data_IF_678705696562
#
_entry.id   IF_678705696562
#
_cell.length_a   1.000
_cell.length_b   1.000
_cell.length_c   1.000
_cell.angle_alpha   90.00
_cell.angle_beta   90.00
_cell.angle_gamma   90.00
#
_symmetry.space_group_name_H-M   'P 1'
#
loop_
_entity.id
_entity.type
_entity.pdbx_description
1 polymer ?
#
# COMPACT_ATOMS: atom_id res chain seq x y z
N UNK A 1 5.71 -19.47 49.87
CA UNK A 1 5.73 -19.61 48.88
C UNK A 1 4.68 -18.35 47.94
N UNK A 2 3.87 -18.03 47.84
CA UNK A 2 2.72 -17.81 47.22
C UNK A 2 3.30 -15.89 46.74
N UNK A 3 4.12 -15.21 47.55
CA UNK A 3 4.52 -13.77 46.88
C UNK A 3 5.61 -13.72 45.96
N UNK A 4 6.19 -15.06 45.93
CA UNK A 4 7.62 -15.24 44.71
C UNK A 4 6.77 -15.63 43.69
N UNK A 5 5.53 -16.35 43.40
CA UNK A 5 4.57 -16.68 41.75
C UNK A 5 4.48 -15.63 41.56
N UNK A 6 3.08 -14.45 42.44
CA UNK A 6 2.90 -13.22 41.86
C UNK A 6 4.05 -12.19 41.31
N UNK A 7 5.18 -12.09 42.01
CA UNK A 7 6.09 -11.19 41.73
C UNK A 7 6.66 -11.88 39.92
N UNK A 8 6.99 -13.37 39.47
CA UNK A 8 7.48 -13.73 38.71
C UNK A 8 6.43 -13.58 37.43
N UNK A 9 5.23 -13.94 37.93
CA UNK A 9 3.72 -13.92 37.31
C UNK A 9 3.68 -12.24 36.72
N UNK A 10 3.66 -11.27 38.02
CA UNK A 10 3.72 -9.53 37.35
C UNK A 10 4.24 -9.50 36.05
N UNK A 11 6.29 -9.73 36.46
CA UNK A 11 7.15 -9.61 35.55
C UNK A 11 6.80 -10.03 34.13
N UNK A 12 6.43 -10.85 33.91
CA UNK A 12 6.15 -12.06 32.72
C UNK A 12 5.16 -11.11 31.90
N UNK A 13 3.93 -10.90 32.77
CA UNK A 13 3.05 -10.00 31.96
C UNK A 13 3.77 -8.48 31.25
N UNK A 14 4.35 -7.98 32.51
CA UNK A 14 4.77 -6.79 31.91
C UNK A 14 6.06 -6.60 30.34
N UNK A 15 6.65 -7.86 30.41
CA UNK A 15 7.55 -8.13 29.82
C UNK A 15 6.74 -8.80 27.91
N UNK A 16 5.51 -9.56 28.56
CA UNK A 16 4.79 -9.76 27.34
C UNK A 16 4.43 -8.31 26.56
N UNK A 17 3.99 -7.80 27.43
CA UNK A 17 2.91 -6.10 27.25
C UNK A 17 3.95 -4.99 26.73
N UNK A 18 5.61 -5.18 26.81
CA UNK A 18 6.33 -4.52 26.44
C UNK A 18 6.85 -4.74 24.45
N UNK A 19 6.57 -6.26 24.41
CA UNK A 19 6.78 -6.73 23.05
C UNK A 19 5.56 -6.64 22.19
N UNK A 20 4.23 -5.93 22.84
CA UNK A 20 3.26 -5.91 21.75
C UNK A 20 3.51 -4.65 21.49
N UNK A 21 4.32 -4.64 20.51
CA UNK A 21 4.78 -3.44 19.94
C UNK A 21 3.52 -3.27 18.53
N UNK A 22 2.60 -2.68 18.58
CA UNK A 22 1.47 -2.70 17.35
C UNK A 22 2.56 -2.33 15.86
N UNK A 23 2.71 -3.08 15.40
CA UNK A 23 3.30 -3.61 14.34
C UNK A 23 2.13 -2.11 13.16
N UNK A 24 3.15 -0.94 13.34
CA UNK A 24 2.45 -0.21 11.99
C UNK A 24 2.41 -0.35 10.80
N UNK A 25 1.78 -0.78 9.84
CA UNK A 25 1.63 -1.31 8.35
C UNK A 25 2.72 0.09 7.63
N UNK A 26 3.58 -0.47 6.91
CA UNK A 26 4.42 0.34 6.50
C UNK A 26 3.95 1.87 5.53
N UNK A 27 3.75 2.53 5.64
CA UNK A 27 3.32 3.81 4.97
C UNK A 27 4.74 4.29 3.55
N UNK A 28 4.17 4.11 2.55
CA UNK A 28 5.15 4.66 1.58
C UNK A 28 4.52 6.24 0.81
N UNK A 29 5.19 6.66 0.39
CA UNK A 29 5.18 7.98 -0.26
C UNK A 29 5.32 7.59 -1.51
N UNK A 30 4.17 8.20 -2.65
CA UNK A 30 4.21 7.60 -4.12
C UNK A 30 4.09 9.33 -5.02
N UNK A 31 5.14 8.96 -5.61
CA UNK A 31 4.87 10.49 -6.43
C UNK A 31 4.50 9.74 -8.21
N UNK A 32 3.76 9.52 -8.88
CA UNK A 32 3.42 9.06 -10.25
C UNK A 32 3.65 10.52 -10.97
N UNK A 33 4.30 10.34 -12.24
CA UNK A 33 4.33 11.15 -13.30
C UNK A 33 4.28 10.28 -14.65
N UNK A 34 3.34 10.86 -15.66
CA UNK A 34 2.97 9.79 -16.65
C UNK A 34 2.77 11.18 -17.46
N UNK A 35 3.94 10.72 -18.77
CA UNK A 35 3.39 11.24 -20.21
C UNK A 35 3.90 10.54 -21.11
N UNK A 36 2.83 10.42 -22.05
CA UNK A 36 2.34 9.61 -22.93
C UNK A 36 2.98 10.14 -24.12
N UNK A 37 4.07 10.46 -24.18
CA UNK A 37 4.78 10.66 -25.38
C UNK A 37 4.82 10.11 -26.40
N UNK A 38 4.83 8.87 -26.44
CA UNK A 38 5.47 7.11 -27.66
C UNK A 38 4.74 6.20 -26.49
N UNK A 39 3.59 6.10 -27.49
CA UNK A 39 2.63 4.28 -27.43
C UNK A 39 2.54 3.40 -25.81
N UNK A 40 1.50 3.59 -25.77
CA UNK A 40 0.46 2.51 -24.90
C UNK A 40 1.17 3.15 -23.81
N UNK A 41 0.16 2.29 -22.30
CA UNK A 41 -0.42 3.06 -21.09
C UNK A 41 1.14 3.22 -20.47
N UNK A 42 1.31 3.85 -19.88
CA UNK A 42 2.54 4.68 -19.06
C UNK A 42 2.72 3.59 -17.57
N UNK A 43 3.13 3.14 -17.20
CA UNK A 43 3.00 2.63 -16.19
C UNK A 43 4.21 2.96 -15.39
N UNK A 44 4.10 3.65 -14.04
CA UNK A 44 4.65 4.25 -12.84
C UNK A 44 4.59 3.26 -11.42
N UNK A 45 5.54 2.97 -11.16
CA UNK A 45 5.60 1.89 -9.70
C UNK A 45 6.44 2.83 -8.30
N UNK A 46 5.55 2.37 -7.10
CA UNK A 46 6.12 3.14 -5.86
C UNK A 46 7.28 1.82 -5.46
N UNK A 47 8.14 2.95 -4.62
CA UNK A 47 9.11 2.09 -4.05
C UNK A 47 8.59 0.38 -3.20
N UNK A 48 9.25 -0.70 -2.81
CA UNK A 48 8.86 -1.42 -2.09
C UNK A 48 8.06 -1.42 -1.15
N UNK A 49 7.16 -1.57 -0.37
CA UNK A 49 6.14 -1.40 0.73
C UNK A 49 6.43 -3.06 1.48
N UNK A 50 6.65 -2.94 2.75
CA UNK A 50 6.33 -4.60 3.64
C UNK A 50 5.41 -4.79 4.24
N UNK A 51 4.27 -5.40 3.45
CA UNK A 51 2.90 -5.74 4.02
C UNK A 51 2.87 -6.39 5.50
N UNK A 52 2.34 -5.17 6.42
CA UNK A 52 2.47 -6.13 7.96
C UNK A 52 1.68 -6.30 8.80
N UNK A 53 0.57 -6.35 8.11
CA UNK A 53 -1.19 -6.62 8.42
C UNK A 53 -1.48 -8.22 7.76
N UNK A 54 -2.71 -8.12 8.44
CA UNK A 54 -3.64 -9.50 7.36
C UNK A 54 -4.86 -8.92 6.64
N UNK A 55 -4.91 -7.44 6.67
CA UNK A 55 -5.99 -6.63 5.94
C UNK A 55 -6.04 -7.52 4.24
N UNK A 56 -7.19 -7.58 4.01
CA UNK A 56 -7.45 -8.26 2.47
C UNK A 56 -7.84 -6.90 1.12
N UNK A 57 -7.02 -6.07 1.57
CA UNK A 57 -7.02 -4.63 1.18
C UNK A 57 -5.27 -3.51 0.81
N UNK A 58 -4.95 -3.10 0.49
CA UNK A 58 -4.47 -1.98 0.29
C UNK A 58 -5.01 -0.85 0.27
N UNK A 59 -4.36 0.51 1.00
CA UNK A 59 -5.44 2.21 0.92
C UNK A 59 -4.04 2.14 0.31
N UNK A 60 -4.99 3.40 -0.33
CA UNK A 60 -4.16 4.42 -1.25
C UNK A 60 -5.36 5.88 -0.94
N UNK A 61 -4.28 6.68 -0.32
CA UNK A 61 -4.72 7.75 -0.12
C UNK A 61 -3.41 9.03 -1.55
N UNK A 62 -4.81 9.87 -2.38
CA UNK A 62 -4.34 10.63 -3.01
C UNK A 62 -4.50 12.36 -2.31
N UNK A 63 -2.84 12.59 -2.00
CA UNK A 63 -3.31 14.41 -1.58
C UNK A 63 -2.70 15.03 -2.80
N UNK A 64 -2.47 14.82 -3.65
CA UNK A 64 -2.75 16.12 -5.08
C UNK A 64 -2.19 15.39 -6.38
N UNK A 65 -2.93 15.98 -7.02
CA UNK A 65 -3.38 14.90 -8.73
C UNK A 65 -4.07 16.40 -9.36
N UNK A 66 -4.13 16.13 -10.62
CA UNK A 66 -4.55 16.58 -12.28
C UNK A 66 -5.51 15.35 -12.39
N UNK A 67 -6.18 14.16 -11.97
CA UNK A 67 -6.42 13.37 -12.40
C UNK A 67 -8.35 14.12 -12.59
N UNK A 68 -8.70 13.57 -13.46
CA UNK A 68 -10.21 13.66 -13.66
C UNK A 68 -11.00 12.58 -14.39
N UNK A 69 -12.42 12.35 -14.12
CA UNK A 69 -13.30 11.03 -14.17
C UNK A 69 -12.67 10.68 -15.78
N UNK A 70 -12.39 11.37 -16.79
CA UNK A 70 -11.81 11.10 -18.23
C UNK A 70 -10.32 10.32 -18.11
N UNK A 71 -9.27 10.47 -17.55
CA UNK A 71 -8.03 10.23 -17.59
C UNK A 71 -8.02 8.94 -17.42
N UNK A 72 -8.59 7.80 -17.10
CA UNK A 72 -8.75 6.43 -16.82
C UNK A 72 -7.62 6.10 -15.81
N UNK A 73 -6.80 6.70 -14.92
CA UNK A 73 -6.15 6.37 -14.39
C UNK A 73 -6.65 5.51 -13.10
N UNK A 74 -5.57 4.41 -12.76
CA UNK A 74 -5.89 2.87 -12.11
C UNK A 74 -4.82 3.10 -11.59
N UNK A 75 -4.77 2.62 -9.98
CA UNK A 75 -3.97 1.68 -8.68
C UNK A 75 -4.36 0.40 -9.08
N UNK A 76 -3.32 -0.31 -8.83
CA UNK A 76 -2.80 -2.16 -8.74
C UNK A 76 -1.62 -1.77 -7.94
N UNK A 77 -1.90 -3.06 -6.70
CA UNK A 77 -0.83 -3.54 -5.93
C UNK A 77 -0.25 -4.55 -6.92
N UNK A 78 0.67 -4.74 -7.52
CA UNK A 78 1.72 -5.55 -7.72
C UNK A 78 3.21 -5.96 -7.17
N UNK A 79 3.62 -7.41 -7.22
CA UNK A 79 4.93 -7.85 -6.73
C UNK A 79 6.10 -6.51 -6.02
N UNK A 80 6.71 -7.69 -5.81
CA UNK A 80 8.34 -6.36 -5.58
C UNK A 80 8.79 -6.08 -6.69
N UNK A 81 9.99 -5.67 -6.42
CA UNK A 81 10.78 -5.14 -7.83
C UNK A 81 11.53 -6.57 -7.93
N UNK A 82 10.85 -6.10 -9.19
CA UNK A 82 11.14 -7.63 -10.75
C UNK A 82 10.52 -8.60 -10.94
N UNK A 83 9.04 -8.46 -9.75
CA UNK A 83 7.49 -9.31 -9.72
C UNK A 83 6.28 -8.09 -10.54
N UNK A 84 6.40 -7.94 -11.91
CA UNK A 84 5.10 -7.68 -12.27
C UNK A 84 3.83 -7.88 -12.33
N UNK A 85 3.63 -9.15 -11.76
CA UNK A 85 2.13 -9.63 -11.44
C UNK A 85 1.34 -9.06 -10.38
N UNK A 86 0.09 -8.92 -10.84
CA UNK A 86 -0.73 -7.98 -10.64
C UNK A 86 -1.41 -8.94 -9.03
N UNK A 87 -1.66 -8.67 -7.92
CA UNK A 87 -2.39 -9.27 -6.92
C UNK A 87 -3.61 -8.55 -6.22
N UNK A 88 -3.75 -7.52 -6.58
CA UNK A 88 -5.28 -6.72 -6.65
C UNK A 88 -5.97 -6.23 -8.21
N UNK A 89 -7.21 -6.19 -8.02
CA UNK A 89 -8.01 -5.78 -9.60
C UNK A 89 -7.22 -4.58 -9.49
N UNK A 90 -7.20 -3.72 -10.75
CA UNK A 90 -7.21 -2.07 -10.99
C UNK A 90 -8.08 -1.42 -10.23
N UNK A 91 -8.10 -0.20 -9.51
CA UNK A 91 -9.06 0.85 -8.93
C UNK A 91 -8.94 2.33 -9.81
N UNK A 92 -10.03 2.56 -10.18
CA UNK A 92 -9.94 3.84 -11.27
C UNK A 92 -9.90 5.22 -9.97
N UNK A 93 -9.10 5.49 -10.18
CA UNK A 93 -9.74 7.07 -9.75
C UNK A 93 -9.64 8.56 -9.93
N UNK A 94 -10.85 8.89 -9.59
CA UNK A 94 -11.68 9.58 -10.77
C UNK A 94 -11.70 11.30 -9.94
N UNK A 95 -11.08 11.20 -8.89
CA UNK A 95 -10.67 13.32 -8.08
C UNK A 95 -9.22 13.01 -7.77
N UNK A 96 -9.37 14.48 -8.04
CA UNK A 96 -8.13 15.23 -8.00
C UNK A 96 -7.32 14.49 -6.17
N UNK A 97 -8.21 14.11 -5.07
CA UNK A 97 -7.61 14.21 -3.99
C UNK A 97 -9.02 12.72 -3.56
N UNK A 98 -8.54 11.83 -3.03
CA UNK A 98 -9.56 10.57 -2.02
C UNK A 98 -8.35 9.86 -1.80
N UNK A 99 -9.40 8.83 -1.02
CA UNK A 99 -8.66 7.17 -0.84
C UNK A 99 -9.38 6.50 -1.13
N UNK A 100 -8.69 5.43 -1.68
CA UNK A 100 -9.10 4.34 -2.08
C UNK A 100 -8.91 2.63 -1.47
N UNK A 101 -9.39 1.88 -1.55
CA UNK A 101 -9.52 0.34 -0.90
C UNK A 101 -9.14 -0.14 -2.88
N UNK A 102 -7.80 -1.28 -2.01
CA UNK A 102 -7.59 -1.68 -3.70
C UNK A 102 -7.63 -3.50 -2.70
N UNK A 103 -8.46 -3.87 -3.27
CA UNK A 103 -9.34 -5.11 -3.00
C UNK A 103 -7.93 -6.31 -3.28
N UNK A 104 -7.40 -7.12 -2.35
CA UNK A 104 -6.41 -8.28 -3.49
C UNK A 104 -7.33 -9.50 -3.56
N UNK A 105 -6.93 -9.89 -5.13
CA UNK A 105 -8.22 -10.78 -6.01
C UNK A 105 -6.64 -12.14 -5.99
N UNK A 106 -5.77 -12.22 -5.15
CA UNK A 106 -4.66 -13.18 -4.82
C UNK A 106 -4.20 -13.45 -3.42
N UNK A 107 -3.75 -14.17 -2.93
CA UNK A 107 -2.86 -14.60 -1.14
C UNK A 107 -2.16 -13.38 -1.10
N UNK A 108 -1.93 -12.55 -0.68
CA UNK A 108 -0.93 -11.33 -0.19
C UNK A 108 -0.64 -12.06 1.41
N UNK A 109 0.61 -11.97 1.52
CA UNK A 109 1.09 -12.50 2.61
C UNK A 109 1.92 -11.14 3.62
N UNK A 110 1.81 -11.22 5.17
CA UNK A 110 2.48 -10.17 5.83
C UNK A 110 3.74 -11.07 5.80
N UNK A 111 5.09 -9.91 5.65
CA UNK A 111 5.93 -9.98 5.86
C UNK A 111 7.00 -10.06 4.03
N UNK A 112 6.08 -9.89 3.21
CA UNK A 112 6.17 -9.74 1.51
C UNK A 112 6.14 -8.30 1.37
N UNK A 113 7.08 -7.57 0.50
CA UNK A 113 7.34 -6.44 0.10
C UNK A 113 6.30 -6.56 -1.49
N UNK A 114 5.49 -5.49 -1.22
CA UNK A 114 4.97 -5.35 -2.47
C UNK A 114 5.21 -3.69 -3.14
N UNK A 115 4.30 -3.28 -4.18
CA UNK A 115 4.87 -2.53 -4.96
C UNK A 115 3.18 -1.61 -5.39
N UNK A 116 2.73 -0.07 -5.31
CA UNK A 116 1.68 0.50 -5.93
C UNK A 116 2.25 0.89 -7.40
N UNK A 117 1.18 0.21 -8.43
CA UNK A 117 1.13 0.73 -9.98
C UNK A 117 0.41 1.51 -10.00
N UNK A 118 0.40 2.53 -10.59
CA UNK A 118 -0.15 3.75 -11.39
C UNK A 118 -0.11 3.68 -12.85
N UNK A 119 -1.34 3.39 -13.64
CA UNK A 119 -1.50 3.48 -15.19
C UNK A 119 -2.25 4.57 -15.80
N UNK A 120 -1.82 4.99 -16.97
CA UNK A 120 -3.19 5.98 -17.54
C UNK A 120 -2.82 5.59 -19.02
N UNK A 121 -3.97 5.76 -19.79
CA UNK A 121 -3.68 6.01 -21.13
C UNK A 121 -3.98 7.61 -21.81
N UNK A 122 -3.98 8.11 -20.72
CA UNK A 122 -4.28 9.98 -20.88
C UNK A 122 -2.75 10.75 -20.58
N UNK A 123 -2.43 11.98 -21.18
CA UNK A 123 -1.25 12.51 -21.07
C UNK A 123 -1.21 13.77 -20.09
N UNK A 124 -0.18 13.62 -19.37
CA UNK A 124 0.50 14.23 -18.68
C UNK A 124 -0.91 14.22 -17.11
N UNK A 125 -0.60 12.52 -16.77
CA UNK A 125 -0.82 12.58 -15.30
C UNK A 125 -0.06 12.73 -14.29
N UNK A 126 -0.33 13.26 -13.38
CA UNK A 126 0.25 13.31 -12.08
C UNK A 126 -0.35 12.84 -10.79
N UNK A 127 0.17 12.48 -10.04
CA UNK A 127 -0.51 11.92 -8.92
C UNK A 127 0.40 11.62 -7.58
N UNK A 128 0.01 12.08 -6.64
CA UNK A 128 0.80 12.01 -5.44
C UNK A 128 0.17 11.62 -3.91
N UNK A 129 0.70 11.44 -2.98
CA UNK A 129 0.48 10.58 -1.96
C UNK A 129 1.06 9.52 -0.91
N UNK A 130 0.35 8.70 -0.63
CA UNK A 130 0.65 7.71 -0.01
C UNK A 130 0.22 6.33 0.40
N UNK A 131 0.72 5.50 0.41
CA UNK A 131 -0.18 3.46 0.44
C UNK A 131 0.47 2.68 1.45
N UNK A 132 -0.36 1.85 1.60
CA UNK A 132 -0.01 1.01 2.28
C UNK A 132 -0.80 -0.38 1.92
N UNK A 133 0.22 -1.43 1.95
CA UNK A 133 -0.12 -2.45 0.95
C UNK A 133 -0.91 -3.46 2.08
#
# INVERSE_FOLDING_TARGET
>A
MKRKSIRVLSLILVLVLLFAVPVAAQVINYSFYTDMADDADDEQFSANALKEDDLDYAFVRVTDSNITSYDNFTFCVVGQNGDYSSYSQEVQATAQTGVYNIYYNRDVYSGNNYRLRGRTSAYYVHTEGRWEP
#
